data_IF_552506185111
#
_entry.id   IF_552506185111
#
_cell.length_a   1.000
_cell.length_b   1.000
_cell.length_c   1.000
_cell.angle_alpha   90.00
_cell.angle_beta   90.00
_cell.angle_gamma   90.00
#
_symmetry.space_group_name_H-M   'P 1'
#
loop_
_entity.id
_entity.type
_entity.pdbx_description
1 polymer ?
#
# COMPACT_ATOMS: atom_id res chain seq x y z
N UNK A 1 -13.85 -0.16 -12.36
CA UNK A 1 -11.99 0.27 -12.35
C UNK A 1 -11.58 -0.03 -13.83
N UNK A 2 -11.71 -0.74 -14.73
CA UNK A 2 -10.95 -1.32 -15.95
C UNK A 2 -11.70 0.10 -16.82
N UNK A 3 -12.24 0.55 -16.92
CA UNK A 3 -13.54 1.90 -17.54
C UNK A 3 -12.59 3.14 -17.33
N UNK A 4 -12.20 3.35 -16.18
CA UNK A 4 -12.05 4.51 -15.65
C UNK A 4 -10.24 5.14 -16.39
N UNK A 5 -9.85 3.46 -15.69
CA UNK A 5 -8.30 3.71 -16.20
C UNK A 5 -8.25 4.04 -17.91
N UNK A 6 -9.32 3.05 -18.46
CA UNK A 6 -9.19 3.43 -20.05
C UNK A 6 -9.97 4.86 -20.48
N UNK A 7 -10.93 5.64 -19.57
CA UNK A 7 -11.19 6.65 -19.48
C UNK A 7 -10.36 7.69 -19.14
N UNK A 8 -9.37 7.83 -18.44
CA UNK A 8 -8.09 8.45 -18.17
C UNK A 8 -7.04 8.03 -19.17
N UNK A 9 -6.52 7.17 -20.03
CA UNK A 9 -6.00 7.12 -21.20
C UNK A 9 -6.50 7.71 -22.25
N UNK A 10 -7.85 7.40 -22.32
CA UNK A 10 -8.24 7.70 -23.81
C UNK A 10 -8.03 9.72 -23.64
N UNK A 11 -8.56 9.78 -22.47
CA UNK A 11 -8.39 11.22 -22.11
C UNK A 11 -7.18 12.04 -22.53
N UNK A 12 -6.33 11.11 -21.75
CA UNK A 12 -4.72 11.48 -22.39
C UNK A 12 -4.04 11.10 -23.89
N UNK A 13 -4.84 10.27 -24.21
CA UNK A 13 -4.59 10.23 -25.84
C UNK A 13 -5.32 11.04 -26.81
N UNK A 14 -6.38 11.67 -25.84
CA UNK A 14 -7.35 12.53 -27.01
C UNK A 14 -7.02 14.07 -26.98
N UNK A 15 -5.78 14.05 -26.38
CA UNK A 15 -4.77 15.25 -25.40
C UNK A 15 -4.16 14.99 -26.70
N UNK A 16 -4.26 15.62 -27.79
CA UNK A 16 -3.52 14.50 -29.05
C UNK A 16 -2.82 16.23 -29.43
N UNK A 17 -1.43 16.36 -29.91
CA UNK A 17 -0.76 17.87 -29.58
C UNK A 17 -1.00 18.45 -30.89
N UNK A 18 -2.21 18.04 -31.87
CA UNK A 18 -2.95 19.14 -32.59
C UNK A 18 -3.96 20.37 -32.17
N UNK A 19 -3.83 20.01 -30.95
CA UNK A 19 -4.82 20.94 -30.52
C UNK A 19 -4.06 22.29 -29.73
N UNK A 20 -2.88 22.23 -29.44
CA UNK A 20 -1.93 22.95 -28.45
C UNK A 20 -0.79 23.53 -29.48
N UNK A 21 -1.02 22.77 -30.76
CA UNK A 21 0.57 23.33 -31.90
C UNK A 21 0.20 24.78 -32.41
N UNK A 22 -0.86 25.41 -31.94
CA UNK A 22 -1.46 26.58 -32.87
C UNK A 22 -1.52 27.88 -32.18
N UNK A 23 -0.61 27.54 -30.91
CA UNK A 23 -0.67 28.64 -29.84
C UNK A 23 0.82 29.12 -30.02
N UNK A 24 0.53 30.69 -29.60
CA UNK A 24 2.04 31.58 -30.20
C UNK A 24 3.40 30.97 -29.49
N UNK A 25 4.45 31.23 -30.21
CA UNK A 25 5.74 30.71 -28.85
C UNK A 25 6.06 31.61 -27.52
N UNK A 26 5.22 31.80 -26.91
CA UNK A 26 5.05 32.61 -25.28
C UNK A 26 4.67 32.23 -24.38
N UNK A 27 3.71 31.14 -24.93
CA UNK A 27 3.01 29.67 -23.64
C UNK A 27 3.70 28.77 -23.58
N UNK A 28 5.30 28.21 -22.37
CA UNK A 28 5.38 27.03 -22.46
C UNK A 28 4.29 26.05 -21.90
N UNK A 29 3.06 26.51 -21.64
CA UNK A 29 1.91 25.75 -21.23
C UNK A 29 1.95 24.36 -22.36
N UNK A 30 2.52 23.03 -21.80
CA UNK A 30 2.12 21.83 -22.30
C UNK A 30 2.90 21.77 -23.70
N UNK A 31 3.65 22.40 -23.79
CA UNK A 31 4.68 22.49 -25.01
C UNK A 31 5.86 21.12 -25.24
N UNK A 32 5.74 20.79 -24.23
CA UNK A 32 6.60 19.53 -23.84
C UNK A 32 5.85 18.38 -23.05
N UNK A 33 6.00 17.23 -23.42
CA UNK A 33 5.73 16.04 -22.33
C UNK A 33 6.71 15.09 -22.43
N UNK A 34 6.42 14.49 -21.59
CA UNK A 34 7.27 13.72 -20.89
C UNK A 34 6.70 12.15 -20.10
N UNK A 35 7.34 11.02 -20.71
CA UNK A 35 6.61 10.16 -20.06
C UNK A 35 7.76 8.86 -19.11
N UNK A 36 7.11 9.18 -17.66
CA UNK A 36 8.51 8.62 -17.22
C UNK A 36 8.20 7.20 -16.38
N UNK A 37 9.11 6.68 -15.78
CA UNK A 37 8.38 5.13 -14.48
C UNK A 37 9.57 5.63 -13.68
N UNK A 38 8.41 5.67 -12.51
CA UNK A 38 9.01 5.70 -10.88
C UNK A 38 9.27 4.61 -10.32
N UNK A 39 10.04 4.36 -9.61
CA UNK A 39 10.40 3.61 -8.38
C UNK A 39 10.77 4.11 -6.66
N UNK A 40 10.22 3.82 -5.72
CA UNK A 40 10.51 3.85 -4.63
C UNK A 40 10.87 3.15 -4.17
N UNK A 41 11.10 3.88 -2.29
CA UNK A 41 11.59 2.60 -1.55
C UNK A 41 10.30 2.12 -1.24
N UNK A 42 9.90 1.12 -0.40
CA UNK A 42 9.13 0.08 0.00
C UNK A 42 8.20 -0.61 -1.44
N UNK A 43 9.34 -0.88 -2.09
CA UNK A 43 8.46 -1.56 -3.56
C UNK A 43 7.27 -0.97 -3.89
N UNK A 44 7.46 0.08 -4.28
CA UNK A 44 6.50 1.34 -5.13
C UNK A 44 7.31 1.19 -6.48
N UNK A 45 6.20 1.23 -7.81
CA UNK A 45 6.51 0.96 -9.34
C UNK A 45 5.50 1.95 -9.67
N UNK A 46 5.69 2.67 -10.65
CA UNK A 46 5.07 3.83 -11.85
C UNK A 46 4.86 4.16 -12.43
N UNK A 47 3.99 4.77 -13.47
CA UNK A 47 4.15 5.43 -15.03
C UNK A 47 3.48 6.97 -14.61
N UNK A 48 4.56 7.74 -14.78
CA UNK A 48 3.98 8.91 -15.46
C UNK A 48 3.89 9.81 -16.25
N UNK A 49 3.18 10.92 -16.85
CA UNK A 49 3.50 11.79 -17.57
C UNK A 49 3.58 12.75 -17.04
N UNK A 50 4.17 13.59 -17.28
CA UNK A 50 4.45 14.94 -16.87
C UNK A 50 4.38 15.97 -18.29
N UNK A 51 3.98 17.39 -17.41
CA UNK A 51 3.92 18.49 -18.87
C UNK A 51 4.15 20.11 -17.86
N UNK A 52 5.17 21.05 -18.34
CA UNK A 52 4.86 22.31 -17.85
C UNK A 52 3.95 22.31 -18.19
N UNK A 53 3.31 23.54 -17.02
CA UNK A 53 2.22 25.03 -16.91
C UNK A 53 2.88 25.72 -17.54
N UNK A 54 4.59 25.96 -16.46
CA UNK A 54 4.82 27.57 -16.65
C UNK A 54 6.46 27.19 -16.68
N UNK A 55 7.62 28.25 -16.70
CA UNK A 55 8.57 27.97 -16.40
C UNK A 55 8.97 27.13 -15.31
N UNK A 56 8.35 28.00 -14.11
CA UNK A 56 8.53 27.49 -12.62
C UNK A 56 7.70 26.26 -12.37
N UNK A 57 6.93 25.59 -13.31
CA UNK A 57 5.88 25.00 -12.47
C UNK A 57 5.33 23.80 -13.46
N UNK A 58 5.95 22.48 -13.05
CA UNK A 58 4.77 21.38 -13.69
C UNK A 58 3.89 20.51 -13.20
N UNK A 59 3.18 19.99 -13.87
CA UNK A 59 2.57 18.97 -13.76
C UNK A 59 2.15 17.32 -13.87
N UNK A 60 2.86 16.66 -13.13
CA UNK A 60 2.57 15.37 -13.21
C UNK A 60 1.27 14.33 -12.58
N UNK A 61 0.92 13.62 -13.50
CA UNK A 61 -0.32 12.75 -13.35
C UNK A 61 0.09 11.20 -13.37
N UNK A 62 -0.49 9.80 -12.92
CA UNK A 62 0.46 8.75 -12.73
C UNK A 62 -0.28 8.59 -11.83
N UNK A 63 0.31 6.73 -12.66
CA UNK A 63 -0.54 5.55 -11.65
C UNK A 63 0.69 4.62 -10.98
N UNK A 64 0.46 4.13 -10.14
CA UNK A 64 1.29 3.43 -9.44
C UNK A 64 0.86 2.53 -8.11
N UNK A 65 2.05 1.50 -8.08
CA UNK A 65 1.20 -0.01 -7.24
C UNK A 65 3.01 0.43 -6.37
N UNK A 66 1.95 -0.10 -4.78
CA UNK A 66 3.30 -0.55 -3.91
C UNK A 66 2.94 -2.27 -3.88
N UNK A 67 4.23 -2.63 -4.19
CA UNK A 67 4.20 -4.33 -3.99
C UNK A 67 5.36 -4.51 -2.62
N UNK A 68 4.93 -4.99 -1.48
CA UNK A 68 5.98 -5.10 -0.52
C UNK A 68 6.40 -6.77 -1.04
N UNK A 69 7.74 -6.77 -1.27
CA UNK A 69 7.76 -8.46 -1.29
C UNK A 69 8.32 -8.62 0.29
N UNK A 70 7.56 -10.23 0.13
CA UNK A 70 7.93 -10.89 1.42
C UNK A 70 9.17 -10.64 2.08
N UNK A 71 10.30 -10.68 0.75
CA UNK A 71 11.75 -10.27 1.16
C UNK A 71 12.01 -8.89 2.20
N UNK A 72 11.48 -7.75 1.40
CA UNK A 72 11.77 -6.33 2.24
C UNK A 72 10.65 -6.59 3.21
N UNK A 73 9.55 -6.79 4.05
CA UNK A 73 8.54 -7.17 4.93
C UNK A 73 9.40 -7.40 5.95
N UNK A 74 10.32 -8.92 5.65
CA UNK A 74 11.19 -9.91 6.22
C UNK A 74 11.71 -9.23 6.97
N UNK A 75 12.69 -8.22 5.79
CA UNK A 75 13.88 -7.13 6.08
C UNK A 75 13.88 -6.13 7.36
N UNK A 76 12.67 -6.22 7.17
CA UNK A 76 11.80 -4.73 7.80
C UNK A 76 11.60 -5.31 9.28
N UNK A 77 11.28 -6.27 9.75
CA UNK A 77 10.72 -6.30 10.92
C UNK A 77 10.87 -8.27 11.20
N UNK A 78 12.33 -8.76 10.33
CA UNK A 78 12.03 -10.12 10.67
C UNK A 78 12.64 -10.22 11.84
N UNK A 79 13.73 -9.94 12.61
CA UNK A 79 14.43 -9.64 14.13
C UNK A 79 13.19 -10.07 15.04
N UNK A 80 12.03 -9.03 14.57
CA UNK A 80 11.10 -8.97 15.54
C UNK A 80 9.84 -9.74 15.79
N UNK A 81 10.25 -10.30 14.41
CA UNK A 81 9.37 -11.36 14.15
C UNK A 81 9.80 -13.17 14.45
N UNK A 82 10.62 -12.95 14.59
CA UNK A 82 11.89 -13.92 14.76
C UNK A 82 11.44 -14.21 16.59
N UNK A 83 11.97 -13.38 17.13
CA UNK A 83 11.38 -13.45 18.68
C UNK A 83 9.83 -13.63 18.92
N UNK A 84 9.20 -13.48 18.23
CA UNK A 84 7.75 -13.62 18.09
C UNK A 84 7.38 -14.93 18.10
N UNK A 85 8.19 -16.08 17.64
CA UNK A 85 8.01 -17.27 17.46
C UNK A 85 7.33 -17.26 15.65
N UNK A 86 7.50 -16.69 14.93
CA UNK A 86 7.09 -16.51 13.45
C UNK A 86 8.46 -16.93 12.85
N UNK A 87 8.27 -17.55 11.87
CA UNK A 87 8.99 -18.71 11.13
C UNK A 87 8.24 -18.13 9.54
N UNK A 88 9.43 -17.79 8.17
CA UNK A 88 9.28 -17.56 6.97
C UNK A 88 9.44 -19.00 6.35
N UNK A 89 8.88 -19.57 5.24
CA UNK A 89 9.30 -20.39 4.65
C UNK A 89 8.47 -20.50 3.01
N UNK A 90 9.01 -20.61 2.10
CA UNK A 90 8.46 -20.81 0.81
C UNK A 90 7.27 -19.94 0.85
N UNK A 91 7.72 -18.41 1.03
CA UNK A 91 6.70 -17.60 0.80
C UNK A 91 5.42 -17.15 2.46
N UNK A 92 5.10 -18.26 2.90
CA UNK A 92 4.50 -18.71 4.14
C UNK A 92 5.25 -18.09 5.22
N UNK A 93 3.82 -17.51 6.03
CA UNK A 93 4.33 -16.99 7.42
C UNK A 93 3.74 -18.07 8.33
N UNK A 94 4.60 -18.73 9.15
CA UNK A 94 3.99 -19.87 10.68
C UNK A 94 4.51 -18.74 11.57
N UNK A 95 3.00 -18.64 12.55
CA UNK A 95 3.10 -18.28 14.00
C UNK A 95 3.11 -19.42 14.69
N UNK A 96 3.64 -19.72 15.52
CA UNK A 96 3.73 -21.07 16.68
C UNK A 96 2.62 -20.30 17.51
N UNK A 97 1.36 -20.38 18.34
CA UNK A 97 1.05 -20.14 19.46
C UNK A 97 1.62 -20.36 20.73
N UNK A 98 2.37 -19.39 21.63
CA UNK A 98 2.76 -19.72 23.01
C UNK A 98 2.05 -21.03 23.57
N UNK A 99 0.59 -20.63 23.63
CA UNK A 99 -0.46 -21.57 24.28
C UNK A 99 -1.32 -21.73 23.04
N UNK A 100 -1.45 -23.20 23.12
CA UNK A 100 -2.40 -23.70 21.82
C UNK A 100 -3.55 -23.58 22.28
N UNK A 101 -4.57 -23.36 21.31
CA UNK A 101 -6.31 -23.39 21.49
C UNK A 101 -6.63 -24.93 21.79
N UNK A 102 -7.13 -25.13 22.37
CA UNK A 102 -7.60 -26.36 22.39
C UNK A 102 -9.22 -26.35 23.14
N UNK A 103 -10.20 -26.86 21.91
CA UNK A 103 -11.62 -27.28 22.53
C UNK A 103 -12.68 -27.37 21.53
N UNK A 104 -13.61 -27.99 22.25
CA UNK A 104 -14.38 -28.09 21.14
C UNK A 104 -14.43 -28.99 19.93
N UNK A 105 -13.32 -29.91 19.60
CA UNK A 105 -13.03 -30.42 18.57
C UNK A 105 -11.71 -29.57 17.87
N UNK A 106 -11.62 -28.10 18.74
CA UNK A 106 -10.48 -27.52 17.90
C UNK A 106 -8.42 -28.05 18.47
N UNK A 107 -7.68 -27.91 17.69
CA UNK A 107 -6.51 -28.22 18.28
C UNK A 107 -5.19 -27.10 16.81
N UNK A 108 -5.20 -25.97 17.43
CA UNK A 108 -4.51 -25.11 16.79
C UNK A 108 -3.38 -24.26 17.70
N UNK A 109 -2.46 -24.71 17.43
CA UNK A 109 -0.88 -24.57 17.76
C UNK A 109 -0.20 -23.92 16.86
N UNK A 110 -0.97 -23.71 15.46
CA UNK A 110 -0.23 -22.23 14.93
C UNK A 110 -0.81 -21.88 13.77
N UNK A 111 -0.24 -20.51 13.01
CA UNK A 111 -1.39 -19.70 12.30
C UNK A 111 -0.64 -19.94 10.98
N UNK A 112 -0.96 -19.89 9.80
CA UNK A 112 -0.20 -19.77 8.30
C UNK A 112 -0.89 -18.85 7.28
N UNK A 113 -0.07 -17.87 6.97
CA UNK A 113 -0.23 -17.20 5.79
C UNK A 113 0.32 -16.66 4.79
N UNK A 114 -0.17 -16.47 3.70
CA UNK A 114 0.90 -15.78 2.66
C UNK A 114 0.00 -14.47 2.45
N UNK A 115 0.86 -13.57 3.24
CA UNK A 115 0.22 -12.08 2.99
C UNK A 115 0.49 -11.36 1.44
N UNK A 116 -0.66 -10.58 1.02
CA UNK A 116 -0.36 -10.38 -0.49
C UNK A 116 -0.38 -8.49 0.09
N UNK A 117 0.58 -8.30 -0.03
CA UNK A 117 0.84 -6.48 -0.63
C UNK A 117 0.47 -6.04 -1.53
N UNK A 118 -0.61 -5.14 -1.28
CA UNK A 118 -0.85 -4.69 -2.67
C UNK A 118 -1.95 -2.90 -2.37
N UNK A 119 -0.69 -1.96 -3.36
CA UNK A 119 -2.09 -0.86 -3.05
C UNK A 119 -1.68 -0.07 -4.50
N UNK A 120 -2.97 0.54 -5.13
CA UNK A 120 -3.15 0.63 -6.10
C UNK A 120 -3.59 2.32 -6.50
N UNK A 121 -2.70 3.59 -6.82
CA UNK A 121 -2.89 4.51 -6.71
C UNK A 121 -2.79 5.70 -7.77
N UNK A 122 -3.71 6.41 -8.40
CA UNK A 122 -3.41 7.81 -8.94
C UNK A 122 -2.52 8.64 -8.46
N UNK A 123 -2.17 9.34 -8.98
CA UNK A 123 -1.66 10.87 -8.34
C UNK A 123 -1.70 11.73 -9.13
N UNK A 124 -1.50 12.74 -8.41
CA UNK A 124 -1.65 14.29 -8.87
C UNK A 124 -0.61 14.93 -8.55
N UNK A 125 0.33 15.58 -8.48
CA UNK A 125 1.39 16.02 -8.38
C UNK A 125 1.73 17.33 -9.19
N UNK A 126 2.32 18.49 -8.69
CA UNK A 126 2.74 19.73 -8.93
C UNK A 126 3.70 19.98 -8.39
N UNK A 127 5.17 20.46 -9.33
CA UNK A 127 6.40 20.45 -9.03
C UNK A 127 6.66 22.15 -8.62
N UNK A 128 7.36 22.91 -8.01
CA UNK A 128 7.60 24.52 -8.33
C UNK A 128 9.27 24.39 -7.92
N UNK A 129 9.25 24.80 -9.06
CA UNK A 129 10.78 25.35 -9.74
C UNK A 129 11.02 26.53 -9.44
N UNK A 130 12.17 26.67 -7.99
CA UNK A 130 12.08 28.49 -7.51
C UNK A 130 12.83 29.32 -8.53
N UNK A 131 13.32 28.63 -9.60
CA UNK A 131 13.98 29.09 -10.94
C UNK A 131 13.86 28.66 -11.98
N UNK A 132 13.79 29.48 -12.76
CA UNK A 132 13.61 28.61 -14.83
C UNK A 132 15.10 27.93 -15.18
N UNK A 133 16.31 28.09 -14.55
CA UNK A 133 17.45 26.86 -14.69
C UNK A 133 17.27 26.32 -13.01
N UNK A 134 16.71 26.06 -12.42
CA UNK A 134 16.51 25.35 -11.28
C UNK A 134 16.39 24.08 -11.17
N UNK A 135 17.09 22.67 -11.07
CA UNK A 135 16.67 21.47 -10.65
C UNK A 135 16.02 21.00 -9.71
N UNK A 136 16.55 21.73 -7.83
CA UNK A 136 15.23 21.98 -7.03
C UNK A 136 14.25 22.33 -7.08
N UNK A 137 13.01 21.40 -6.64
CA UNK A 137 11.64 21.73 -6.97
C UNK A 137 10.94 21.28 -5.58
N UNK A 138 9.89 22.05 -5.07
CA UNK A 138 9.30 21.57 -3.96
C UNK A 138 7.65 21.09 -4.72
N UNK A 139 7.59 19.95 -4.17
CA UNK A 139 6.14 18.84 -5.24
C UNK A 139 5.28 19.28 -3.76
N UNK A 140 4.25 19.52 -4.27
CA UNK A 140 2.66 19.12 -3.46
C UNK A 140 1.86 18.39 -4.76
N UNK A 141 0.43 17.72 -3.67
CA UNK A 141 -0.37 17.25 -4.28
C UNK A 141 -0.77 16.23 -3.65
N UNK A 142 -1.64 15.04 -4.35
CA UNK A 142 -1.78 13.74 -3.60
C UNK A 142 -1.55 12.52 -4.37
N UNK A 143 -2.48 11.79 -3.42
CA UNK A 143 -2.82 10.15 -4.38
C UNK A 143 -4.10 9.49 -3.87
N UNK A 144 -4.75 8.93 -4.81
CA UNK A 144 -5.78 8.73 -5.09
C UNK A 144 -5.80 7.45 -4.76
N UNK A 145 -6.14 6.64 -3.59
CA UNK A 145 -6.44 5.48 -3.78
C UNK A 145 -7.20 4.60 -4.68
N UNK A 146 -7.37 3.90 -6.02
CA UNK A 146 -7.93 2.99 -6.83
C UNK A 146 -8.78 2.09 -5.85
N UNK A 147 -8.41 1.25 -5.04
CA UNK A 147 -8.22 -0.07 -4.03
C UNK A 147 -7.66 -0.83 -3.49
N UNK A 148 -7.67 -1.96 -3.05
CA UNK A 148 -7.09 -2.41 -2.12
C UNK A 148 -6.54 -2.55 -0.57
N UNK A 149 -5.87 -2.91 0.01
CA UNK A 149 -5.30 -3.19 0.75
C UNK A 149 -3.82 -3.31 1.32
N UNK A 150 -3.24 -2.37 1.99
CA UNK A 150 -2.14 -2.66 2.20
C UNK A 150 -1.05 -3.98 2.47
N UNK A 151 -2.02 -4.96 3.73
CA UNK A 151 -2.02 -6.00 3.28
C UNK A 151 -3.18 -6.78 3.31
N UNK A 152 -3.42 -7.94 2.94
CA UNK A 152 -4.52 -8.68 3.06
C UNK A 152 -3.90 -9.93 2.97
N UNK A 153 -4.28 -10.61 4.37
CA UNK A 153 -4.13 -12.10 4.44
C UNK A 153 -5.28 -12.86 5.14
N UNK A 154 -5.20 -14.43 4.81
CA UNK A 154 -5.94 -15.35 4.81
C UNK A 154 -5.40 -16.10 5.85
N UNK A 155 -6.05 -15.98 7.12
CA UNK A 155 -4.75 -17.15 8.45
C UNK A 155 -6.08 -18.49 8.08
N UNK A 156 -4.76 -19.23 8.36
CA UNK A 156 -5.50 -20.54 8.34
C UNK A 156 -4.64 -21.38 9.97
N UNK A 157 -5.64 -21.66 10.27
CA UNK A 157 -5.44 -22.36 11.81
C UNK A 157 -4.66 -23.81 11.49
N UNK A 158 -3.53 -24.37 12.37
CA UNK A 158 -3.08 -25.44 12.09
C UNK A 158 -2.67 -25.93 13.30
N UNK A 159 -2.71 -27.49 13.69
CA UNK A 159 -2.05 -28.26 14.89
C UNK A 159 -1.13 -28.53 14.80
N UNK A 160 -0.07 -28.92 15.80
CA UNK A 160 1.36 -28.85 15.77
C UNK A 160 1.87 -29.50 14.56
N UNK A 161 1.25 -30.94 13.98
CA UNK A 161 1.44 -31.58 12.88
C UNK A 161 1.36 -30.81 11.64
N UNK A 162 0.94 -29.29 11.91
CA UNK A 162 1.10 -28.70 10.30
C UNK A 162 -0.26 -29.03 9.47
N UNK A 163 -1.61 -29.81 9.88
CA UNK A 163 -2.48 -30.57 9.47
C UNK A 163 -3.49 -28.65 9.70
N UNK A 164 -4.73 -29.30 9.11
CA UNK A 164 -6.03 -28.34 9.86
C UNK A 164 -6.33 -28.69 11.02
N UNK A 165 -6.49 -27.56 12.02
CA UNK A 165 -6.51 -27.42 13.40
C UNK A 165 -8.53 -27.25 13.59
N UNK A 166 -8.86 -27.24 12.56
CA UNK A 166 -10.18 -26.48 12.56
C UNK A 166 -10.83 -28.18 11.56
N UNK A 167 -11.83 -29.05 12.17
CA UNK A 167 -12.41 -30.07 11.17
C UNK A 167 -13.08 -29.30 10.08
N UNK A 168 -13.40 -30.13 8.84
CA UNK A 168 -13.86 -29.54 7.64
C UNK A 168 -15.27 -28.84 7.94
N UNK A 169 -15.78 -30.22 8.56
CA UNK A 169 -17.49 -29.68 9.04
C UNK A 169 -17.92 -28.32 10.22
N UNK A 170 -16.92 -27.85 10.39
CA UNK A 170 -16.81 -26.77 11.78
C UNK A 170 -16.24 -25.76 10.84
N UNK A 171 -16.10 -25.87 9.37
CA UNK A 171 -15.39 -24.26 8.95
C UNK A 171 -16.12 -22.77 8.72
N UNK A 172 -17.33 -23.20 8.80
CA UNK A 172 -18.40 -21.74 8.63
C UNK A 172 -18.96 -21.43 9.95
N UNK A 173 -18.94 -22.47 11.26
CA UNK A 173 -19.01 -22.54 12.35
C UNK A 173 -18.18 -21.91 13.61
N UNK A 174 -16.97 -22.60 12.96
CA UNK A 174 -16.09 -21.63 14.22
C UNK A 174 -15.51 -20.41 14.53
N UNK A 175 -15.58 -19.90 15.62
CA UNK A 175 -15.19 -18.85 16.60
C UNK A 175 -13.51 -18.78 16.72
N UNK A 176 -12.86 -18.05 16.73
CA UNK A 176 -11.32 -17.73 16.95
C UNK A 176 -11.09 -16.91 17.27
N UNK A 177 -10.59 -16.95 18.78
CA UNK A 177 -10.36 -15.03 19.54
C UNK A 177 -11.73 -14.41 18.76
N UNK A 178 -12.77 -14.71 19.34
CA UNK A 178 -13.81 -14.01 19.33
C UNK A 178 -14.21 -13.63 17.36
N UNK A 179 -13.85 -14.16 16.44
CA UNK A 179 -13.90 -13.89 15.02
C UNK A 179 -14.55 -15.13 14.50
N UNK A 180 -15.84 -15.10 14.11
CA UNK A 180 -15.98 -16.54 12.98
C UNK A 180 -15.11 -16.42 11.87
N UNK A 181 -15.12 -17.37 11.23
CA UNK A 181 -14.22 -17.87 9.87
C UNK A 181 -15.02 -18.10 8.75
N UNK A 182 -14.85 -17.83 8.28
CA UNK A 182 -15.49 -17.85 6.92
C UNK A 182 -16.09 -19.56 6.04
N UNK A 183 -16.25 -19.63 5.22
CA UNK A 183 -16.42 -21.07 4.42
C UNK A 183 -15.42 -22.26 4.28
N UNK A 184 -14.33 -21.39 4.46
CA UNK A 184 -13.01 -22.26 4.34
C UNK A 184 -12.05 -22.71 5.60
N UNK A 185 -12.77 -22.36 6.39
CA UNK A 185 -12.37 -22.42 7.56
C UNK A 185 -11.33 -21.16 8.27
N UNK A 186 -11.46 -20.17 7.46
CA UNK A 186 -10.09 -19.26 7.50
C UNK A 186 -10.54 -17.65 8.19
N UNK A 187 -9.28 -17.00 8.40
CA UNK A 187 -9.65 -15.97 9.48
C UNK A 187 -9.21 -14.85 8.04
N UNK A 188 -9.78 -13.82 7.68
CA UNK A 188 -9.48 -13.00 7.80
C UNK A 188 -8.93 -11.58 7.87
N UNK A 189 -7.75 -11.16 7.21
CA UNK A 189 -6.93 -9.92 7.96
C UNK A 189 -7.02 -8.94 6.83
N UNK A 190 -7.06 -8.05 6.61
CA UNK A 190 -6.79 -6.65 5.89
C UNK A 190 -6.28 -5.36 6.87
N UNK A 191 -4.77 -4.91 6.12
CA UNK A 191 -4.17 -3.86 6.44
C UNK A 191 -4.63 -2.81 5.93
N UNK A 192 -5.37 -1.48 6.25
CA UNK A 192 -5.14 -0.44 5.39
C UNK A 192 -4.78 0.85 6.08
N UNK A 193 -4.84 2.11 5.25
CA UNK A 193 -4.59 3.34 5.00
C UNK A 193 -5.41 3.63 6.34
N UNK A 194 -5.52 4.64 7.04
CA UNK A 194 -6.86 5.67 7.90
C UNK A 194 -7.52 6.34 7.02
N UNK A 195 -6.74 6.92 6.07
CA UNK A 195 -6.72 7.85 4.76
C UNK A 195 -6.89 7.12 3.32
N UNK A 196 -7.96 6.34 3.29
CA UNK A 196 -7.79 5.41 1.90
C UNK A 196 -7.86 6.14 1.38
N UNK A 197 -8.85 7.36 0.74
CA UNK A 197 -9.22 7.49 -0.87
C UNK A 197 -8.44 8.84 -0.82
N UNK A 198 -7.90 9.39 -0.65
CA UNK A 198 -6.95 10.96 -0.50
C UNK A 198 -6.02 11.41 0.40
N UNK A 199 -4.33 10.90 -0.53
CA UNK A 199 -3.62 10.89 0.56
C UNK A 199 -2.70 12.62 0.66
N UNK A 200 -2.88 13.55 0.90
CA UNK A 200 -1.70 15.19 0.48
C UNK A 200 -0.61 13.91 0.62
N UNK A 201 0.26 14.86 -0.12
CA UNK A 201 1.94 14.74 -0.28
C UNK A 201 2.39 16.18 -0.36
N UNK A 202 3.44 16.03 0.30
CA UNK A 202 4.27 17.16 -0.20
C UNK A 202 5.59 16.72 0.17
N UNK A 203 6.69 17.34 -0.89
CA UNK A 203 7.99 17.01 -0.70
C UNK A 203 9.07 18.15 -1.61
N UNK A 204 10.56 17.65 -1.17
CA UNK A 204 11.75 18.13 -2.38
C UNK A 204 12.17 17.18 -2.92
N UNK A 205 12.88 17.87 -4.41
CA UNK A 205 13.18 16.80 -4.94
C UNK A 205 14.84 17.73 -6.17
N UNK A 206 14.89 17.01 -6.74
CA UNK A 206 16.00 17.44 -7.42
C UNK A 206 15.99 16.57 -9.42
N UNK A 207 16.36 17.51 -10.06
CA UNK A 207 16.01 16.94 -11.18
C UNK A 207 14.16 17.50 -12.20
N UNK A 208 14.71 17.46 -13.43
CA UNK A 208 13.66 18.28 -14.05
C UNK A 208 13.11 17.54 -14.78
N UNK A 209 11.35 16.99 -14.84
CA UNK A 209 10.95 15.57 -15.45
C UNK A 209 11.35 15.82 -16.93
N UNK A 210 10.44 17.05 -17.56
CA UNK A 210 10.81 17.87 -18.48
C UNK A 210 12.01 18.35 -18.75
N UNK A 211 12.86 18.22 -18.75
CA UNK A 211 14.21 18.79 -19.22
C UNK A 211 14.34 19.55 -20.96
N UNK A 212 14.32 20.34 -20.96
CA UNK A 212 14.33 21.05 -22.23
C UNK A 212 15.72 20.93 -23.38
N UNK A 213 17.29 20.59 -23.05
CA UNK A 213 18.34 20.18 -23.32
C UNK A 213 18.53 18.96 -23.41
N UNK A 214 17.62 17.70 -23.08
CA UNK A 214 17.61 16.86 -23.11
C UNK A 214 16.59 15.78 -23.45
N UNK A 215 16.89 14.53 -23.70
CA UNK A 215 15.21 14.01 -24.47
C UNK A 215 15.12 12.83 -22.90
N UNK A 216 16.62 12.34 -22.26
CA UNK A 216 15.53 12.08 -20.91
C UNK A 216 16.52 12.59 -19.44
N UNK A 217 15.66 12.39 -18.60
CA UNK A 217 15.96 13.24 -17.81
C UNK A 217 15.79 12.19 -16.55
N UNK A 218 16.76 12.08 -15.40
CA UNK A 218 16.43 11.40 -13.99
C UNK A 218 15.90 12.41 -12.71
N UNK A 219 15.00 12.06 -12.08
CA UNK A 219 13.87 13.00 -11.07
C UNK A 219 14.48 12.51 -9.70
N UNK A 220 14.55 12.98 -8.49
CA UNK A 220 14.92 12.20 -7.49
C UNK A 220 13.80 12.99 -6.47
N UNK A 221 12.77 12.54 -5.64
CA UNK A 221 12.00 13.02 -4.82
C UNK A 221 12.00 12.25 -3.36
N UNK A 222 11.98 13.38 -2.02
CA UNK A 222 11.94 12.69 -1.04
C UNK A 222 10.58 13.54 -0.48
N UNK A 223 9.75 12.85 0.08
CA UNK A 223 8.66 13.53 0.79
C UNK A 223 7.83 13.14 1.98
N UNK A 224 6.51 13.44 1.93
CA UNK A 224 5.93 12.61 2.87
C UNK A 224 4.70 12.75 2.89
N UNK A 225 3.64 11.47 2.69
CA UNK A 225 2.07 11.66 2.65
C UNK A 225 1.31 11.25 4.07
N UNK A 226 0.07 12.10 4.12
CA UNK A 226 -0.46 11.70 5.05
C UNK A 226 -1.88 10.96 4.74
N UNK A 227 -1.32 9.43 5.89
CA UNK A 227 -2.11 8.50 5.39
C UNK A 227 -3.27 8.13 6.58
N UNK A 228 -3.35 8.47 7.64
CA UNK A 228 -4.17 8.62 8.41
C UNK A 228 -4.09 8.05 9.83
N UNK A 229 -2.85 6.99 9.48
CA UNK A 229 -2.63 6.32 10.44
C UNK A 229 -2.55 4.65 9.50
N UNK A 230 -2.27 3.54 10.43
CA UNK A 230 -2.14 1.96 9.34
C UNK A 230 -3.65 1.22 10.55
N UNK A 231 -4.18 0.73 9.59
CA UNK A 231 -5.40 -0.18 10.61
C UNK A 231 -5.76 -1.58 10.21
N UNK A 232 -5.77 -2.25 11.22
CA UNK A 232 -5.69 -3.68 10.91
C UNK A 232 -7.63 -4.08 11.46
N UNK A 233 -7.81 -4.73 10.58
CA UNK A 233 -9.44 -5.05 10.47
C UNK A 233 -9.66 -6.63 10.30
N UNK A 234 -10.30 -7.27 10.53
CA UNK A 234 -10.51 -8.86 10.30
C UNK A 234 -12.26 -8.73 9.80
N UNK A 235 -12.76 -9.49 9.25
CA UNK A 235 -14.12 -9.77 9.10
C UNK A 235 -14.70 -10.89 9.58
N UNK A 236 -15.91 -10.98 10.53
CA UNK A 236 -16.58 -11.92 11.23
C UNK A 236 -17.68 -12.49 10.62
N UNK A 237 -17.88 -13.85 10.44
CA UNK A 237 -18.76 -14.44 9.42
C UNK A 237 -19.82 -14.54 10.07
N UNK A 238 -19.95 -14.53 11.04
CA UNK A 238 -20.89 -15.36 12.13
C UNK A 238 -22.74 -14.47 11.79
N UNK A 239 -22.57 -13.68 10.94
CA UNK A 239 -24.45 -13.65 10.52
C UNK A 239 -23.78 -13.78 8.96
N UNK A 240 -22.64 -15.51 8.31
CA UNK A 240 -23.29 -15.74 6.57
C UNK A 240 -22.17 -15.03 5.79
N UNK A 241 -23.08 -14.58 4.96
CA UNK A 241 -22.37 -13.79 3.50
C UNK A 241 -22.13 -12.42 4.11
N UNK A 242 -22.51 -11.87 4.74
CA UNK A 242 -22.00 -10.41 5.25
C UNK A 242 -21.52 -10.01 6.43
N UNK A 243 -20.30 -10.24 6.56
CA UNK A 243 -19.34 -10.69 7.55
C UNK A 243 -19.39 -8.86 8.41
N UNK A 244 -19.38 -8.74 9.43
CA UNK A 244 -19.21 -7.76 10.60
C UNK A 244 -17.75 -7.45 10.20
N UNK A 245 -17.34 -5.97 9.98
CA UNK A 245 -15.66 -5.56 10.48
C UNK A 245 -15.48 -5.41 11.34
N UNK A 246 -14.60 -5.88 11.90
CA UNK A 246 -13.87 -6.10 13.67
C UNK A 246 -12.24 -5.07 13.38
N UNK A 247 -12.24 -3.90 14.22
CA UNK A 247 -10.80 -3.79 14.05
C UNK A 247 -10.14 -4.51 14.92
N UNK A 248 -8.76 -4.70 14.48
CA UNK A 248 -7.83 -5.48 15.37
C UNK A 248 -6.80 -4.34 15.91
N UNK A 249 -7.26 -3.56 17.37
CA UNK A 249 -6.57 -2.70 17.63
C UNK A 249 -5.91 -3.23 19.44
N UNK A 250 -5.52 -2.63 19.87
CA UNK A 250 -4.79 -3.03 21.13
C UNK A 250 -6.15 -3.32 22.42
N UNK A 251 -6.97 -2.38 22.15
CA UNK A 251 -8.15 -3.14 23.17
C UNK A 251 -8.44 -4.03 22.71
N UNK A 252 -9.06 -4.84 21.89
CA UNK A 252 -9.14 -5.88 21.67
C UNK A 252 -8.22 -7.07 21.76
N UNK A 253 -7.24 -6.71 21.32
CA UNK A 253 -6.13 -7.54 21.94
C UNK A 253 -6.04 -8.06 23.11
N UNK A 254 -6.00 -6.87 23.84
CA UNK A 254 -6.36 -6.78 25.27
C UNK A 254 -7.51 -7.40 26.37
N UNK A 255 -8.17 -7.59 25.30
CA UNK A 255 -10.06 -8.18 25.52
C UNK A 255 -9.94 -9.83 26.34
N UNK A 256 -9.22 -10.46 25.82
CA UNK A 256 -8.46 -11.73 25.84
C UNK A 256 -7.40 -12.07 26.11
N UNK A 257 -7.75 -13.17 27.07
CA UNK A 257 -6.09 -13.47 27.78
C UNK A 257 -5.13 -14.26 27.18
N UNK A 258 -6.38 -15.34 26.32
CA UNK A 258 -5.37 -16.09 25.34
C UNK A 258 -4.34 -15.33 24.07
N UNK A 259 -5.14 -14.18 23.47
CA UNK A 259 -4.79 -13.16 22.71
C UNK A 259 -3.80 -12.68 23.44
N UNK A 260 -4.05 -12.05 24.13
CA UNK A 260 -2.65 -11.19 25.27
C UNK A 260 -1.44 -11.74 25.04
N UNK A 261 -1.72 -13.49 25.75
CA UNK A 261 -0.78 -14.48 25.96
C UNK A 261 0.17 -14.45 24.60
N UNK A 262 -0.71 -14.41 23.21
CA UNK A 262 -0.23 -15.29 22.01
C UNK A 262 0.37 -14.15 21.17
N UNK A 263 -0.35 -12.76 21.30
CA UNK A 263 0.26 -12.04 19.99
C UNK A 263 -0.39 -10.60 20.99
N UNK A 264 0.49 -10.57 22.06
CA UNK A 264 0.22 -8.97 23.02
C UNK A 264 1.09 -8.17 22.60
N UNK A 265 2.57 -9.11 21.91
CA UNK A 265 3.47 -7.75 21.48
C UNK A 265 2.75 -7.11 20.23
N UNK A 266 2.08 -8.12 19.50
CA UNK A 266 1.52 -7.21 18.20
C UNK A 266 0.53 -5.81 18.57
N UNK A 267 0.24 -5.87 19.18
CA UNK A 267 -0.76 -4.77 19.90
C UNK A 267 0.44 -3.07 20.33
N UNK A 268 1.37 -3.32 20.59
CA UNK A 268 2.49 -2.16 20.47
C UNK A 268 2.64 -1.84 19.13
N UNK A 269 2.99 -3.09 18.40
CA UNK A 269 2.64 -2.31 16.85
C UNK A 269 1.93 -1.92 16.10
N UNK A 270 0.62 -2.47 16.70
CA UNK A 270 -0.85 -1.79 15.88
C UNK A 270 -1.02 -0.34 16.41
N UNK A 271 -1.19 -0.37 17.61
CA UNK A 271 -0.45 0.80 18.28
C UNK A 271 0.17 2.10 17.49
N UNK A 272 1.41 1.76 17.44
CA UNK A 272 2.56 2.55 16.45
C UNK A 272 2.03 2.53 15.54
N UNK A 273 1.18 1.78 14.48
CA UNK A 273 0.93 1.84 13.39
C UNK A 273 -0.06 3.18 12.98
N UNK A 274 -1.29 2.63 14.51
CA UNK A 274 -2.13 3.91 14.14
C UNK A 274 -1.44 5.10 14.33
N UNK A 275 -0.59 5.47 15.31
CA UNK A 275 0.15 6.55 15.55
C UNK A 275 0.82 7.06 14.91
N UNK A 276 0.54 6.21 13.43
CA UNK A 276 1.77 7.04 11.98
C UNK A 276 0.88 7.45 11.22
N UNK A 277 0.25 8.97 11.49
CA UNK A 277 -0.23 10.13 10.67
C UNK A 277 0.40 9.99 9.13
N UNK A 278 1.98 9.54 8.72
CA UNK A 278 2.27 10.47 8.00
C UNK A 278 3.37 8.78 7.77
N UNK A 279 3.73 9.08 5.72
CA UNK A 279 5.11 8.06 5.59
C UNK A 279 6.02 9.01 5.03
N UNK A 280 7.49 8.24 5.17
CA UNK A 280 8.11 9.02 4.31
C UNK A 280 7.97 8.48 3.03
N UNK A 281 8.15 8.86 1.81
CA UNK A 281 8.32 8.34 0.56
C UNK A 281 10.29 9.01 0.03
N UNK A 282 10.72 8.20 -0.68
CA UNK A 282 11.87 8.48 -1.59
C UNK A 282 11.24 7.86 -3.02
N UNK A 283 11.73 8.67 -3.84
CA UNK A 283 11.12 7.89 -5.34
C UNK A 283 12.15 8.43 -5.88
N UNK A 284 12.55 7.37 -7.15
CA UNK A 284 13.62 7.60 -8.21
C UNK A 284 12.61 7.95 -9.77
N UNK A 285 12.44 8.68 -10.48
CA UNK A 285 12.12 8.45 -11.72
C UNK A 285 12.82 8.80 -13.08
N UNK A 286 12.39 7.95 -14.31
CA UNK A 286 13.49 8.45 -15.36
C UNK A 286 12.38 8.57 -16.56
N UNK A 287 12.51 9.78 -16.77
CA UNK A 287 11.45 10.52 -17.91
C UNK A 287 12.45 10.77 -19.36
N UNK A 288 11.38 10.21 -20.07
CA UNK A 288 11.70 10.97 -21.21
C UNK A 288 10.54 11.70 -22.15
N UNK A 289 11.54 12.53 -22.69
CA UNK A 289 10.46 13.38 -23.23
C UNK A 289 10.32 13.34 -25.18
N UNK A 290 9.03 13.43 -24.65
CA UNK A 290 8.07 13.02 -26.18
C UNK A 290 8.06 13.63 -27.12
N UNK A 291 8.08 14.99 -26.93
CA UNK A 291 8.15 15.96 -27.88
C UNK A 291 8.75 17.62 -26.98
#
# INVERSE_FOLDING_TARGET
MKKIVALLFAVLLLATPRAFAQQNNDSMMFNHMAIGIDWGVLGRAGIDVTAPISPMFDVRAGVNTAFVTTALATAAVGSYLQESGLSLKDGEFTFTLKEPYKGNGLDISKISTAPKFHTTNLELLFDFFPGKSSNFHITAGAFFSLGGSLLSAELSALNASGQPGIPQSDWANTTIFGISTNDKGKLLIDVKYGLNTVKPYIGVGWGRPVALDRRVSFNFDLGLYYIGGVHAYSYDFSAGKNPKTVELNSAWINSDESLKKNIGKFAELIDMGNGLPVLPMIRFSLFFRLF
#
